data_IF_199488742469
#
_entry.id   IF_199488742469
#
_cell.length_a   1.000
_cell.length_b   1.000
_cell.length_c   1.000
_cell.angle_alpha   90.00
_cell.angle_beta   90.00
_cell.angle_gamma   90.00
#
_symmetry.space_group_name_H-M   'P 1'
#
loop_
_entity.id
_entity.type
_entity.pdbx_description
1 polymer ?
#
# COMPACT_ATOMS: atom_id res chain seq x y z
N UNK A 1 -21.74 25.14 -64.34
CA UNK A 1 -22.11 24.84 -63.19
C UNK A 1 -21.69 23.40 -62.80
N UNK A 2 -20.54 23.24 -62.25
CA UNK A 2 -19.74 21.95 -61.75
C UNK A 2 -19.39 22.03 -60.36
N UNK A 3 -20.30 21.33 -59.62
CA UNK A 3 -19.25 21.40 -57.83
C UNK A 3 -20.39 20.63 -56.59
N UNK A 4 -20.04 19.22 -57.22
CA UNK A 4 -20.86 18.02 -56.19
C UNK A 4 -20.85 16.79 -56.20
N UNK A 5 -19.14 16.62 -56.08
CA UNK A 5 -18.42 15.67 -55.88
C UNK A 5 -17.90 15.26 -55.13
N UNK A 6 -16.78 15.99 -54.63
CA UNK A 6 -15.65 15.96 -53.52
C UNK A 6 -15.44 15.81 -51.99
N UNK A 7 -16.79 15.67 -51.56
CA UNK A 7 -16.95 15.88 -50.07
C UNK A 7 -17.03 14.56 -49.28
N UNK A 8 -17.52 13.37 -50.62
CA UNK A 8 -18.71 12.08 -49.69
C UNK A 8 -17.45 11.07 -48.94
N UNK A 9 -16.57 11.32 -48.87
CA UNK A 9 -15.50 10.18 -48.63
C UNK A 9 -15.06 10.38 -47.22
N UNK A 10 -14.33 11.90 -47.08
CA UNK A 10 -13.69 12.25 -46.22
C UNK A 10 -15.13 12.15 -44.77
N UNK A 11 -16.44 12.43 -44.93
CA UNK A 11 -17.50 12.40 -44.23
C UNK A 11 -17.89 11.19 -43.41
N UNK A 12 -17.90 9.72 -44.07
CA UNK A 12 -17.87 8.53 -44.01
C UNK A 12 -16.62 8.33 -43.09
N UNK A 13 -15.31 8.33 -43.90
CA UNK A 13 -14.28 8.27 -43.27
C UNK A 13 -14.24 8.78 -41.31
N UNK A 14 -14.43 9.88 -41.27
CA UNK A 14 -14.55 10.65 -40.12
C UNK A 14 -15.43 9.95 -39.42
N UNK A 15 -16.85 9.83 -39.33
CA UNK A 15 -18.03 8.54 -38.93
C UNK A 15 -17.54 7.36 -38.36
N UNK A 16 -16.74 6.88 -39.32
CA UNK A 16 -15.51 5.42 -39.23
C UNK A 16 -15.12 5.75 -37.97
N UNK A 17 -13.91 6.57 -37.81
CA UNK A 17 -13.29 6.97 -37.28
C UNK A 17 -13.58 6.99 -35.93
N UNK A 18 -14.47 7.58 -35.85
CA UNK A 18 -15.69 8.46 -34.53
C UNK A 18 -15.75 7.52 -34.06
N UNK A 19 -17.09 6.30 -34.64
CA UNK A 19 -17.44 4.99 -34.43
C UNK A 19 -16.40 4.16 -33.74
N UNK A 20 -15.44 4.05 -34.37
CA UNK A 20 -14.58 3.22 -33.52
C UNK A 20 -13.84 3.84 -32.25
N UNK A 21 -13.13 4.76 -32.53
CA UNK A 21 -13.66 5.60 -31.38
C UNK A 21 -14.10 5.59 -30.12
N UNK A 22 -15.32 5.84 -30.32
CA UNK A 22 -16.82 6.25 -28.87
C UNK A 22 -16.93 4.38 -28.45
N UNK A 23 -16.28 3.38 -29.76
CA UNK A 23 -17.39 1.81 -28.90
C UNK A 23 -15.33 1.31 -28.51
N UNK A 24 -14.68 1.79 -28.70
CA UNK A 24 -13.56 1.77 -27.76
C UNK A 24 -13.14 1.84 -26.76
N UNK A 25 -13.77 3.05 -26.24
CA UNK A 25 -13.59 3.76 -25.33
C UNK A 25 -14.95 3.47 -24.42
N UNK A 26 -16.34 3.01 -24.98
CA UNK A 26 -17.19 2.11 -24.16
C UNK A 26 -16.80 0.82 -23.74
N UNK A 27 -16.19 0.06 -25.00
CA UNK A 27 -15.63 -1.31 -24.37
C UNK A 27 -14.35 -0.96 -23.13
N UNK A 28 -13.80 0.12 -23.16
CA UNK A 28 -12.85 0.12 -22.62
C UNK A 28 -13.32 0.49 -21.19
N UNK A 29 -14.60 1.50 -21.14
CA UNK A 29 -15.56 1.68 -19.58
C UNK A 29 -16.04 0.72 -19.07
N UNK A 30 -16.35 -0.12 -20.22
CA UNK A 30 -17.68 -1.55 -19.49
C UNK A 30 -16.40 -2.16 -19.04
N UNK A 31 -15.11 -2.48 -19.86
CA UNK A 31 -14.17 -3.84 -19.14
C UNK A 31 -13.30 -2.92 -17.82
N UNK A 32 -13.51 -2.02 -17.56
CA UNK A 32 -12.92 -1.39 -16.33
C UNK A 32 -13.73 -1.72 -15.18
N UNK A 33 -15.35 -1.53 -15.38
CA UNK A 33 -16.14 -1.19 -14.54
C UNK A 33 -16.67 -2.64 -14.47
N UNK A 34 -16.31 -3.53 -15.11
CA UNK A 34 -16.02 -4.88 -14.92
C UNK A 34 -15.72 -5.65 -14.32
N UNK A 35 -13.93 -4.79 -14.04
CA UNK A 35 -12.83 -5.43 -13.25
C UNK A 35 -12.97 -5.02 -11.85
N UNK A 36 -13.56 -3.84 -11.61
CA UNK A 36 -13.75 -3.11 -10.28
C UNK A 36 -14.98 -4.03 -9.58
N UNK A 37 -15.77 -4.10 -10.50
CA UNK A 37 -17.32 -5.11 -9.66
C UNK A 37 -16.38 -6.58 -9.35
N UNK A 38 -15.68 -7.32 -10.07
CA UNK A 38 -14.81 -8.39 -9.61
C UNK A 38 -13.96 -8.05 -8.65
N UNK A 39 -13.33 -7.21 -8.28
CA UNK A 39 -12.12 -7.13 -7.61
C UNK A 39 -13.02 -6.28 -6.40
N UNK A 40 -13.63 -5.47 -6.23
CA UNK A 40 -14.21 -4.87 -4.80
C UNK A 40 -15.64 -5.54 -4.34
N UNK A 41 -16.54 -6.03 -5.67
CA UNK A 41 -17.66 -7.10 -4.72
C UNK A 41 -17.75 -8.50 -4.83
N UNK A 42 -17.26 -8.99 -5.99
CA UNK A 42 -16.84 -9.87 -6.13
C UNK A 42 -16.51 -11.00 -5.03
N UNK A 43 -15.24 -10.08 -4.76
CA UNK A 43 -13.94 -10.75 -3.58
C UNK A 43 -14.30 -10.63 -1.86
N UNK A 44 -15.39 -9.63 -2.02
CA UNK A 44 -16.02 -9.95 -0.71
C UNK A 44 -17.26 -11.17 -0.33
N UNK A 45 -17.85 -11.56 -1.37
CA UNK A 45 -18.46 -13.05 -1.21
C UNK A 45 -17.86 -14.48 -1.58
N UNK A 46 -16.52 -14.37 -3.01
CA UNK A 46 -15.69 -15.14 -3.10
C UNK A 46 -14.27 -15.14 -2.96
N UNK A 47 -14.29 -15.47 -1.20
CA UNK A 47 -12.84 -14.89 -0.93
C UNK A 47 -11.72 -16.30 -0.75
N UNK A 48 -10.58 -15.71 -1.26
CA UNK A 48 -9.30 -16.63 -1.82
C UNK A 48 -9.25 -17.37 0.00
N UNK A 49 -9.14 -18.72 -0.70
CA UNK A 49 -8.67 -19.27 1.17
C UNK A 49 -6.75 -19.20 1.53
N UNK A 50 -7.00 -18.21 2.10
CA UNK A 50 -5.42 -17.82 2.46
C UNK A 50 -4.61 -18.77 3.02
N UNK A 51 -5.10 -19.70 3.71
CA UNK A 51 -4.45 -20.69 4.85
C UNK A 51 -3.82 -21.63 3.61
N UNK A 52 -4.21 -21.88 2.43
CA UNK A 52 -3.82 -22.54 1.14
C UNK A 52 -2.61 -22.09 0.82
N UNK A 53 -1.94 -20.74 0.85
CA UNK A 53 -0.71 -21.23 0.75
C UNK A 53 0.35 -20.85 1.51
N UNK A 54 0.08 -21.36 2.88
CA UNK A 54 1.12 -22.01 4.00
C UNK A 54 0.51 -21.60 5.57
N UNK A 55 1.00 -22.08 6.45
CA UNK A 55 0.33 -22.15 7.98
C UNK A 55 0.73 -20.57 8.48
N UNK A 56 1.91 -19.96 8.16
CA UNK A 56 2.41 -18.90 8.63
C UNK A 56 2.21 -17.81 7.89
N UNK A 57 2.20 -16.52 8.84
CA UNK A 57 2.00 -15.59 7.95
C UNK A 57 2.71 -14.45 8.53
N UNK A 58 3.88 -13.88 7.81
CA UNK A 58 4.59 -12.72 8.66
C UNK A 58 4.05 -11.09 8.18
N UNK A 59 3.79 -10.73 8.96
CA UNK A 59 3.64 -9.42 8.81
C UNK A 59 4.95 -8.00 9.55
N UNK A 60 4.80 -7.28 8.80
CA UNK A 60 5.94 -5.74 9.34
C UNK A 60 5.55 -4.75 9.72
N UNK A 61 5.82 -4.32 10.68
CA UNK A 61 5.15 -3.44 11.40
C UNK A 61 3.79 -3.60 11.77
N UNK A 62 4.03 -4.80 12.78
CA UNK A 62 2.45 -5.33 13.32
C UNK A 62 1.68 -4.56 14.61
N UNK A 63 3.10 -3.88 15.05
CA UNK A 63 2.21 -3.12 16.51
C UNK A 63 0.75 -2.13 16.42
N UNK A 64 1.19 -2.07 14.99
CA UNK A 64 -0.38 -0.43 15.32
C UNK A 64 -0.64 -0.91 13.35
N UNK A 65 -1.88 0.46 13.39
CA UNK A 65 -2.20 0.78 12.02
C UNK A 65 -2.70 -1.04 10.92
N UNK A 66 -2.44 -0.48 10.09
CA UNK A 66 -2.66 -1.44 8.93
C UNK A 66 -1.89 -3.01 9.32
N UNK A 67 -0.86 -2.71 9.50
CA UNK A 67 0.24 -3.71 9.84
C UNK A 67 -0.89 -4.63 11.10
N UNK A 68 -0.98 -4.12 12.28
CA UNK A 68 -1.44 -4.73 13.41
C UNK A 68 -3.19 -5.23 12.98
N UNK A 69 -3.73 -4.60 11.89
CA UNK A 69 -4.88 -4.99 11.27
C UNK A 69 -4.93 -6.03 10.61
N UNK A 70 -3.86 -6.34 9.48
CA UNK A 70 -3.66 -7.35 9.02
C UNK A 70 -3.02 -8.47 9.39
N UNK A 71 -2.34 -8.21 10.61
CA UNK A 71 -2.10 -9.54 11.41
C UNK A 71 -3.39 -10.28 12.29
N UNK A 72 -4.19 -9.46 12.78
CA UNK A 72 -5.18 -10.09 13.18
C UNK A 72 -6.57 -10.44 12.39
N UNK A 73 -6.78 -9.88 11.22
CA UNK A 73 -7.60 -10.38 10.23
C UNK A 73 -6.88 -11.50 9.30
N UNK A 74 -5.57 -11.59 8.96
CA UNK A 74 -4.59 -13.47 8.90
C UNK A 74 -5.11 -14.23 10.07
N UNK A 75 -4.87 -13.94 11.00
CA UNK A 75 -5.28 -14.75 12.45
C UNK A 75 -6.65 -15.16 12.46
N UNK A 76 -7.36 -14.10 11.82
CA UNK A 76 -9.31 -14.54 12.09
C UNK A 76 -9.66 -15.52 10.68
N UNK A 77 -8.61 -15.53 9.83
CA UNK A 77 -8.74 -16.54 8.94
C UNK A 77 -8.14 -17.66 8.87
N UNK A 78 -7.21 -17.89 9.84
CA UNK A 78 -6.83 -19.61 10.58
C UNK A 78 -5.15 -19.48 10.45
N UNK A 79 -4.72 -18.44 10.18
CA UNK A 79 -3.28 -18.62 9.58
C UNK A 79 -2.42 -17.74 11.47
N UNK A 80 -1.48 -18.39 11.49
CA UNK A 80 -0.18 -18.33 12.55
C UNK A 80 0.20 -17.19 12.41
N UNK A 81 0.48 -16.05 13.24
CA UNK A 81 1.19 -14.85 12.55
C UNK A 81 2.32 -14.64 13.87
N UNK A 82 3.69 -14.87 12.74
CA UNK A 82 5.00 -13.24 13.06
C UNK A 82 4.65 -12.57 12.94
N UNK A 83 5.13 -11.60 13.69
CA UNK A 83 4.84 -9.97 14.24
C UNK A 83 6.23 -9.65 14.06
N UNK A 84 6.52 -8.54 13.14
CA UNK A 84 7.61 -8.24 13.16
C UNK A 84 7.39 -6.36 13.65
N UNK A 85 8.15 -6.20 14.95
CA UNK A 85 8.45 -4.54 14.50
C UNK A 85 9.17 -4.36 15.80
N UNK A 86 9.48 -2.88 15.86
CA UNK A 86 10.78 -2.30 16.67
C UNK A 86 10.60 -2.90 19.00
N UNK A 87 9.31 -2.46 18.82
CA UNK A 87 9.26 -2.58 20.57
C UNK A 87 8.52 -3.80 20.57
N UNK A 88 9.53 -4.26 21.33
CA UNK A 88 8.52 -5.50 21.87
C UNK A 88 7.76 -6.06 22.85
N UNK A 89 7.48 -4.42 23.46
CA UNK A 89 6.32 -4.84 25.01
C UNK A 89 5.24 -4.88 24.17
N UNK A 90 4.89 -3.85 22.93
CA UNK A 90 3.80 -3.96 22.18
C UNK A 90 3.45 -4.89 21.33
N UNK A 91 4.49 -6.08 20.33
CA UNK A 91 4.37 -7.27 20.19
C UNK A 91 3.73 -7.99 20.63
N UNK A 92 4.43 -7.95 22.42
CA UNK A 92 3.87 -9.34 23.04
C UNK A 92 2.03 -8.79 23.13
N UNK A 93 2.07 -7.55 23.54
CA UNK A 93 0.27 -7.56 23.54
C UNK A 93 -0.12 -7.98 22.59
N UNK A 94 0.20 -7.24 21.46
CA UNK A 94 -0.56 -7.78 20.31
C UNK A 94 -0.74 -9.45 19.68
N UNK A 95 0.13 -10.09 20.30
CA UNK A 95 -0.03 -11.35 20.47
C UNK A 95 -0.68 -11.96 21.30
N UNK A 96 -0.57 -11.64 22.15
CA UNK A 96 -1.54 -12.30 23.54
C UNK A 96 -3.02 -12.10 22.75
N UNK A 97 -3.35 -10.69 22.57
CA UNK A 97 -4.49 -10.25 22.11
C UNK A 97 -4.84 -11.09 20.79
N UNK A 98 -4.41 -11.40 19.69
CA UNK A 98 -4.15 -13.02 18.68
C UNK A 98 -4.70 -13.52 19.17
N UNK A 99 -3.83 -14.53 19.83
CA UNK A 99 -4.24 -15.77 20.91
C UNK A 99 -4.94 -15.95 21.94
N UNK A 100 -5.57 -15.34 22.04
CA UNK A 100 -7.00 -15.11 23.24
C UNK A 100 -8.11 -15.32 22.27
N UNK A 101 -8.24 -14.29 21.06
CA UNK A 101 -9.02 -14.17 20.70
C UNK A 101 -9.37 -15.10 19.13
N UNK A 102 -8.59 -15.65 18.63
CA UNK A 102 -8.38 -16.36 17.39
C UNK A 102 -8.00 -17.70 17.83
N UNK A 103 -7.55 -17.88 18.75
CA UNK A 103 -6.73 -19.64 19.08
C UNK A 103 -5.43 -19.78 18.41
N UNK A 104 -4.89 -18.68 17.58
CA UNK A 104 -3.62 -18.95 16.88
C UNK A 104 -2.62 -18.84 17.31
N UNK A 105 -1.15 -19.09 16.65
CA UNK A 105 0.07 -19.47 17.57
C UNK A 105 0.39 -17.91 17.11
N UNK A 106 1.34 -17.17 17.73
CA UNK A 106 2.02 -16.03 17.22
C UNK A 106 3.81 -16.44 17.48
N UNK A 107 4.45 -15.97 16.77
CA UNK A 107 5.96 -15.22 17.38
C UNK A 107 6.65 -13.90 16.74
N UNK A 108 6.93 -13.38 18.25
CA UNK A 108 7.43 -12.05 18.14
C UNK A 108 8.83 -12.06 17.84
N UNK A 109 9.24 -11.27 16.91
CA UNK A 109 10.93 -10.71 16.34
C UNK A 109 10.86 -9.25 16.65
N UNK A 110 11.86 -8.76 17.46
CA UNK A 110 11.95 -7.58 17.71
C UNK A 110 13.34 -7.25 16.75
N UNK A 111 12.58 -6.25 15.95
CA UNK A 111 13.78 -5.83 14.58
C UNK A 111 13.54 -4.26 13.93
N UNK A 112 14.40 -3.18 13.81
CA UNK A 112 14.55 -2.14 13.81
C UNK A 112 14.57 -1.96 12.23
N UNK A 113 13.88 -2.02 11.44
CA UNK A 113 14.16 -1.83 10.09
C UNK A 113 14.77 -0.41 9.36
N UNK A 114 14.91 0.31 10.16
CA UNK A 114 15.76 1.67 9.66
C UNK A 114 16.90 1.39 9.93
N UNK A 115 17.91 0.54 10.79
CA UNK A 115 18.78 -0.21 10.84
C UNK A 115 20.01 -0.95 10.13
N UNK A 116 18.93 -0.70 8.50
CA UNK A 116 19.43 -1.36 7.70
C UNK A 116 19.67 -3.21 8.03
N UNK A 117 21.31 -3.30 7.42
CA UNK A 117 21.25 -4.98 6.91
C UNK A 117 21.59 -5.80 8.26
N UNK A 118 21.97 -4.92 9.24
CA UNK A 118 22.58 -6.05 10.49
C UNK A 118 21.36 -6.83 10.97
N UNK A 119 20.13 -6.56 10.96
CA UNK A 119 19.10 -6.96 11.42
C UNK A 119 18.66 -8.68 11.05
N UNK A 120 18.50 -8.39 9.73
CA UNK A 120 17.92 -9.63 8.26
C UNK A 120 18.45 -11.21 8.60
N UNK A 121 20.39 -11.37 9.52
CA UNK A 121 20.02 -12.40 10.09
C UNK A 121 19.57 -12.72 11.00
N UNK A 122 19.40 -12.60 12.09
CA UNK A 122 18.67 -12.85 13.24
C UNK A 122 16.98 -12.91 12.82
N UNK A 123 16.59 -11.80 11.84
CA UNK A 123 15.42 -12.35 11.32
C UNK A 123 15.41 -13.91 10.66
N UNK A 124 15.86 -14.25 10.10
CA UNK A 124 16.27 -15.57 9.08
C UNK A 124 16.12 -16.26 10.31
N UNK A 125 17.42 -16.67 11.35
CA UNK A 125 17.50 -17.25 12.50
C UNK A 125 16.02 -17.71 12.81
N UNK A 126 15.11 -16.73 13.43
CA UNK A 126 13.94 -16.68 13.88
C UNK A 126 12.62 -17.01 13.18
N UNK A 127 12.53 -17.44 12.21
CA UNK A 127 11.80 -17.83 11.22
C UNK A 127 12.40 -19.43 10.61
N UNK A 128 13.28 -20.07 10.82
CA UNK A 128 13.40 -21.49 10.50
C UNK A 128 12.65 -22.44 11.27
N UNK A 129 12.06 -23.31 10.46
CA UNK A 129 11.31 -24.53 10.61
C UNK A 129 9.98 -24.10 10.81
N UNK A 130 9.76 -22.61 10.09
CA UNK A 130 8.34 -22.35 10.20
C UNK A 130 7.87 -22.31 8.54
N UNK A 131 6.84 -22.46 8.26
CA UNK A 131 6.01 -22.68 6.99
C UNK A 131 5.56 -21.50 6.43
N UNK A 132 6.38 -20.44 6.34
CA UNK A 132 5.66 -19.22 6.20
C UNK A 132 5.10 -18.92 4.63
N UNK A 133 3.85 -19.10 4.70
CA UNK A 133 3.01 -18.68 3.43
C UNK A 133 2.68 -17.83 2.32
N UNK A 134 2.45 -16.75 3.90
CA UNK A 134 2.00 -15.14 3.31
C UNK A 134 3.32 -14.30 3.90
N UNK A 135 3.46 -13.16 3.78
CA UNK A 135 4.43 -11.89 3.78
C UNK A 135 4.08 -10.69 3.48
N UNK A 136 3.32 -9.85 4.59
CA UNK A 136 2.97 -8.39 4.34
C UNK A 136 3.98 -7.64 4.75
N UNK A 137 4.31 -7.08 3.71
CA UNK A 137 5.67 -5.91 3.63
C UNK A 137 4.79 -4.55 3.85
N UNK A 138 4.62 -4.38 5.48
CA UNK A 138 3.65 -3.19 5.92
C UNK A 138 4.46 -2.25 6.68
N UNK A 139 6.06 -2.55 6.93
CA UNK A 139 6.10 -1.32 7.70
C UNK A 139 6.74 -0.13 7.18
N UNK A 140 6.96 0.78 7.57
CA UNK A 140 7.25 2.32 6.79
C UNK A 140 7.20 2.91 7.46
N UNK A 141 7.92 4.13 7.45
CA UNK A 141 7.81 5.83 8.30
C UNK A 141 7.49 6.53 7.68
N UNK A 142 7.34 7.66 8.08
CA UNK A 142 7.43 9.68 8.31
C UNK A 142 9.03 9.92 8.61
N UNK A 143 9.45 10.52 7.27
CA UNK A 143 10.79 11.46 7.85
C UNK A 143 10.68 12.61 8.44
N UNK A 144 9.45 13.24 8.31
CA UNK A 144 8.93 14.16 9.22
C UNK A 144 7.48 14.12 10.20
N UNK A 145 7.31 14.32 11.19
CA UNK A 145 6.19 13.66 11.88
C UNK A 145 4.79 14.91 11.79
N UNK A 146 5.46 16.25 10.51
CA UNK A 146 4.35 17.53 10.32
C UNK A 146 5.38 17.32 8.74
N UNK A 147 4.35 18.08 7.84
CA UNK A 147 4.71 18.94 6.75
C UNK A 147 6.06 19.65 6.85
N UNK A 148 7.01 19.39 5.76
CA UNK A 148 8.10 20.12 6.53
C UNK A 148 9.13 20.26 5.20
N UNK A 149 9.37 21.61 4.57
CA UNK A 149 10.46 21.85 3.43
C UNK A 149 11.41 21.02 4.12
N UNK A 150 12.33 20.45 2.72
CA UNK A 150 13.65 19.43 2.74
C UNK A 150 14.92 19.84 3.86
N UNK A 151 15.43 20.91 3.65
CA UNK A 151 16.04 21.42 4.80
C UNK A 151 15.58 21.59 6.63
N UNK A 152 14.21 21.49 6.32
CA UNK A 152 13.64 21.99 7.90
C UNK A 152 13.39 20.63 8.38
N UNK A 153 14.45 19.50 7.68
CA UNK A 153 13.84 18.01 8.85
C UNK A 153 15.32 18.24 9.54
N UNK A 154 14.97 17.72 10.76
CA UNK A 154 16.03 17.47 11.81
C UNK A 154 16.45 16.42 11.38
N UNK A 155 17.84 15.99 12.07
CA UNK A 155 19.19 15.35 11.26
C UNK A 155 19.01 14.81 9.89
N UNK A 156 18.75 15.33 9.04
CA UNK A 156 18.57 14.99 7.85
C UNK A 156 19.21 14.27 6.66
N UNK A 157 20.67 13.46 7.31
CA UNK A 157 21.84 12.69 7.22
C UNK A 157 21.33 11.68 7.35
N UNK A 158 20.73 11.38 8.64
CA UNK A 158 20.28 10.12 9.85
C UNK A 158 19.12 9.67 8.74
N UNK A 159 18.05 10.61 8.78
CA UNK A 159 16.67 10.21 8.78
C UNK A 159 16.15 9.96 6.93
N UNK A 160 17.54 10.37 6.54
CA UNK A 160 17.03 10.08 4.70
C UNK A 160 17.61 8.28 4.68
N UNK A 161 18.35 8.08 5.40
CA UNK A 161 19.01 6.73 5.40
C UNK A 161 18.24 6.01 6.48
N UNK A 162 17.49 6.14 7.08
CA UNK A 162 16.29 5.24 8.14
C UNK A 162 15.29 5.52 7.32
N UNK A 163 14.29 6.26 6.38
CA UNK A 163 13.90 6.45 5.73
C UNK A 163 13.86 5.40 4.55
N UNK A 164 14.90 5.45 3.87
CA UNK A 164 15.38 4.74 2.44
C UNK A 164 15.55 2.95 2.91
N UNK A 165 16.19 2.55 4.53
CA UNK A 165 16.46 1.29 5.11
C UNK A 165 15.19 0.90 5.22
N UNK A 166 14.34 1.22 6.06
CA UNK A 166 13.03 1.18 6.64
C UNK A 166 11.85 0.60 5.10
N UNK A 167 11.29 2.21 4.45
CA UNK A 167 10.71 1.81 3.43
C UNK A 167 11.07 1.03 2.39
N UNK A 168 12.16 0.81 2.06
CA UNK A 168 12.74 0.54 0.67
C UNK A 168 13.59 -1.12 0.50
N UNK A 169 14.50 -0.34 1.36
CA UNK A 169 15.33 -2.17 1.88
C UNK A 169 14.31 -2.98 2.64
N UNK A 170 14.13 -2.41 3.31
CA UNK A 170 13.05 -3.67 4.35
C UNK A 170 12.13 -4.68 3.01
N UNK A 171 11.77 -4.16 1.94
CA UNK A 171 10.80 -5.06 0.87
C UNK A 171 11.10 -5.70 0.31
N UNK A 172 12.53 -5.48 -0.32
CA UNK A 172 13.55 -6.52 -0.87
C UNK A 172 13.80 -7.79 0.30
N UNK A 173 14.80 -6.93 0.67
CA UNK A 173 15.65 -8.17 2.08
C UNK A 173 14.65 -8.88 2.44
N UNK A 174 13.30 -8.52 2.87
CA UNK A 174 12.44 -9.90 3.21
C UNK A 174 11.89 -10.53 2.49
N UNK A 175 11.27 -10.02 0.93
CA UNK A 175 11.24 -10.87 -0.18
C UNK A 175 12.37 -12.12 -0.59
N UNK A 176 13.55 -11.25 0.12
CA UNK A 176 14.97 -12.25 -0.58
C UNK A 176 14.95 -13.37 0.43
N UNK A 177 14.69 -12.87 2.12
CA UNK A 177 14.41 -13.91 3.06
C UNK A 177 13.49 -14.55 3.28
N UNK A 178 12.41 -15.05 2.50
CA UNK A 178 10.87 -15.62 3.02
C UNK A 178 10.90 -16.25 1.64
N UNK A 179 11.24 -15.73 0.25
CA UNK A 179 10.57 -16.55 -1.07
C UNK A 179 11.44 -17.53 -1.60
N UNK A 180 12.85 -18.18 -1.14
CA UNK A 180 13.19 -19.31 -1.13
C UNK A 180 11.98 -20.46 -0.68
N UNK A 181 11.70 -20.46 0.60
CA UNK A 181 10.84 -21.68 0.95
C UNK A 181 9.74 -21.56 0.51
N UNK A 182 8.99 -20.45 -0.29
CA UNK A 182 8.05 -20.51 -0.72
C UNK A 182 8.23 -20.70 -2.39
N UNK A 183 8.86 -21.02 -3.04
CA UNK A 183 9.20 -21.44 -4.24
C UNK A 183 9.70 -23.21 -4.23
N UNK A 184 10.63 -23.34 -3.10
CA UNK A 184 10.36 -24.57 -2.73
C UNK A 184 9.30 -25.51 -2.91
N UNK A 185 8.22 -24.78 -1.71
CA UNK A 185 6.41 -25.78 -1.94
C UNK A 185 6.06 -25.11 -3.28
N UNK A 186 6.37 -24.71 -4.08
CA UNK A 186 5.86 -23.79 -5.39
C UNK A 186 4.48 -23.19 -4.97
N UNK A 187 4.48 -22.23 -3.88
CA UNK A 187 3.61 -21.72 -3.05
C UNK A 187 3.54 -20.28 -1.88
N UNK A 188 3.19 -19.22 -2.47
CA UNK A 188 3.37 -18.47 -1.52
C UNK A 188 2.21 -16.94 -2.11
N UNK A 189 1.97 -16.15 -0.90
CA UNK A 189 1.47 -14.58 -1.27
C UNK A 189 2.70 -14.05 -0.49
N UNK A 190 3.10 -12.84 -1.58
CA UNK A 190 3.90 -11.61 -1.12
C UNK A 190 2.74 -10.42 -1.19
N UNK A 191 2.11 -9.76 -0.10
CA UNK A 191 1.76 -8.09 -0.13
C UNK A 191 2.78 -7.29 0.50
N UNK A 192 2.56 -6.14 -0.45
CA UNK A 192 3.74 -4.93 -0.43
C UNK A 192 2.56 -3.77 -0.18
N UNK A 193 2.46 -3.53 0.97
CA UNK A 193 1.74 -2.23 1.07
C UNK A 193 2.48 -1.37 0.87
N UNK A 194 1.92 -0.13 -0.32
CA UNK A 194 2.60 0.82 -0.81
C UNK A 194 1.93 1.94 -0.40
N UNK A 195 1.66 3.28 -0.89
CA UNK A 195 0.30 4.25 -0.57
C UNK A 195 0.31 5.23 -1.66
N UNK A 196 -0.55 5.44 -2.06
CA UNK A 196 -1.61 6.16 -3.13
C UNK A 196 -1.22 7.60 -3.01
N UNK A 197 -0.67 8.21 -2.18
CA UNK A 197 0.15 9.99 -1.76
C UNK A 197 1.44 9.56 -2.83
N UNK A 198 1.87 8.52 -3.22
CA UNK A 198 2.62 8.72 -4.07
C UNK A 198 2.44 8.56 -5.59
N UNK A 199 1.27 8.80 -6.28
CA UNK A 199 0.85 8.69 -7.48
C UNK A 199 1.28 10.08 -8.16
N UNK A 200 1.40 10.99 -7.22
CA UNK A 200 1.12 12.50 -7.86
C UNK A 200 2.49 13.25 -6.86
N UNK A 201 2.91 14.23 -7.65
CA UNK A 201 4.14 14.94 -6.60
C UNK A 201 3.14 15.75 -5.69
N UNK A 202 3.35 16.00 -4.34
CA UNK A 202 2.81 16.70 -3.24
C UNK A 202 3.80 17.60 -2.60
N UNK A 203 3.77 18.82 -2.44
CA UNK A 203 4.67 20.11 -1.96
C UNK A 203 4.30 19.43 -0.51
N UNK A 204 5.58 20.47 0.60
CA UNK A 204 5.79 20.22 1.75
C UNK A 204 6.16 18.93 2.30
N UNK A 205 5.89 17.90 1.93
CA UNK A 205 6.60 16.32 2.07
C UNK A 205 8.00 16.21 1.18
N UNK A 206 8.69 16.65 0.83
CA UNK A 206 9.58 16.32 -0.84
C UNK A 206 10.24 15.62 -0.14
N UNK A 207 10.53 15.25 1.01
CA UNK A 207 11.65 13.62 1.31
C UNK A 207 10.75 12.66 1.02
N UNK A 208 9.15 12.52 1.78
CA UNK A 208 8.51 11.59 2.05
C UNK A 208 7.95 11.20 0.59
N UNK A 209 7.62 12.65 -0.20
CA UNK A 209 7.06 12.50 -2.01
C UNK A 209 8.43 12.32 -2.25
N UNK A 210 9.57 12.54 -2.37
CA UNK A 210 10.40 11.65 -2.90
C UNK A 210 11.00 10.67 -2.89
N UNK A 211 10.76 10.03 -1.68
CA UNK A 211 10.48 8.46 -1.00
C UNK A 211 9.11 7.78 -1.29
N UNK A 212 8.47 8.43 -2.27
CA UNK A 212 6.97 7.85 -2.35
C UNK A 212 6.91 7.94 -3.73
N UNK A 213 7.07 9.01 -4.56
CA UNK A 213 6.64 9.60 -5.76
C UNK A 213 7.21 8.44 -6.90
N UNK A 214 6.15 8.32 -7.73
CA UNK A 214 6.39 7.88 -9.01
C UNK A 214 7.28 7.20 -9.62
N UNK A 215 8.68 8.24 -9.46
CA UNK A 215 9.82 7.77 -9.86
C UNK A 215 11.08 6.48 -9.59
N UNK A 216 10.58 7.07 -7.75
CA UNK A 216 11.77 5.54 -7.08
C UNK A 216 11.08 4.45 -6.00
N UNK A 217 10.56 5.10 -5.30
CA UNK A 217 9.89 3.94 -4.28
C UNK A 217 8.28 3.74 -4.47
N UNK A 218 7.30 4.18 -5.08
CA UNK A 218 6.05 3.91 -6.05
C UNK A 218 6.97 2.99 -6.97
N UNK A 219 7.58 3.55 -8.09
CA UNK A 219 7.95 2.42 -9.48
C UNK A 219 8.81 1.00 -8.72
N UNK A 220 9.85 1.49 -7.72
CA UNK A 220 10.20 0.42 -6.81
C UNK A 220 9.73 -0.66 -6.72
N UNK A 221 8.62 -0.61 -5.19
CA UNK A 221 7.98 -1.39 -4.74
C UNK A 221 6.77 -1.74 -5.94
N UNK A 222 5.94 -1.14 -7.06
CA UNK A 222 5.28 -1.68 -7.95
C UNK A 222 5.94 -2.26 -8.96
N UNK A 223 6.89 -1.91 -9.30
CA UNK A 223 7.70 -2.54 -10.73
C UNK A 223 8.19 -3.43 -9.91
N UNK A 224 9.01 -3.51 -8.68
CA UNK A 224 9.60 -4.83 -8.21
C UNK A 224 8.63 -5.86 -7.74
N UNK A 225 7.41 -5.75 -7.62
CA UNK A 225 5.92 -6.38 -6.78
C UNK A 225 5.66 -6.77 -8.55
N UNK A 226 5.36 -6.30 -9.71
CA UNK A 226 4.88 -6.77 -10.96
C UNK A 226 5.48 -7.38 -11.29
N UNK A 227 7.34 -7.07 -11.44
CA UNK A 227 8.17 -8.02 -11.64
C UNK A 227 8.28 -9.43 -11.30
N UNK A 228 8.46 -9.68 -9.72
CA UNK A 228 8.65 -10.54 -9.44
C UNK A 228 7.48 -11.28 -9.51
N UNK A 229 6.03 -11.36 -9.57
CA UNK A 229 5.34 -11.87 -10.00
C UNK A 229 5.33 -12.10 -11.47
N UNK A 230 5.74 -11.48 -12.50
CA UNK A 230 6.08 -11.82 -13.44
C UNK A 230 6.82 -13.00 -13.81
N UNK A 231 7.89 -12.97 -12.51
CA UNK A 231 8.72 -13.82 -12.82
C UNK A 231 8.88 -15.40 -12.34
N UNK A 232 8.20 -15.23 -10.98
CA UNK A 232 7.77 -16.16 -10.01
C UNK A 232 6.31 -16.60 -9.79
N UNK A 233 5.07 -16.15 -11.20
CA UNK A 233 3.92 -16.74 -11.26
C UNK A 233 3.92 -17.93 -11.52
N UNK A 234 4.58 -18.11 -12.77
CA UNK A 234 4.54 -19.97 -13.45
C UNK A 234 5.02 -20.43 -12.07
N UNK A 235 5.58 -20.08 -11.50
CA UNK A 235 6.23 -21.00 -10.10
C UNK A 235 5.23 -21.37 -8.66
N UNK A 236 4.00 -20.72 -8.88
CA UNK A 236 3.13 -20.47 -8.03
C UNK A 236 3.20 -19.40 -7.11
N UNK A 237 3.90 -18.22 -7.20
CA UNK A 237 4.17 -17.35 -6.15
C UNK A 237 3.26 -16.11 -6.92
N UNK A 238 2.18 -15.89 -5.82
CA UNK A 238 1.41 -14.45 -5.85
C UNK A 238 1.97 -13.35 -5.40
N UNK A 239 2.47 -12.32 -5.78
CA UNK A 239 3.04 -10.81 -5.34
C UNK A 239 1.45 -10.12 -6.00
N UNK A 240 1.51 -9.41 -4.58
CA UNK A 240 0.30 -8.21 -5.04
C UNK A 240 1.04 -6.74 -4.11
N UNK A 241 0.48 -5.79 -4.93
CA UNK A 241 0.89 -4.61 -4.41
C UNK A 241 -0.59 -3.99 -3.88
N UNK A 242 -0.68 -3.60 -2.74
CA UNK A 242 -1.38 -3.03 -2.26
C UNK A 242 -1.20 -1.34 -1.88
N UNK A 243 -1.92 0.02 -2.48
CA UNK A 243 -1.67 1.26 -2.66
C UNK A 243 -3.01 2.03 -1.81
N UNK A 244 -2.98 1.98 -0.59
CA UNK A 244 -3.66 2.67 -0.08
C UNK A 244 -3.76 4.42 0.17
N UNK A 245 -5.01 4.72 0.31
CA UNK A 245 -5.54 6.45 0.62
C UNK A 245 -5.05 6.41 2.00
N UNK A 246 -6.13 7.49 2.52
CA UNK A 246 -6.44 7.47 3.99
C UNK A 246 -6.54 6.21 5.08
N UNK A 247 -6.23 5.69 5.52
CA UNK A 247 -6.62 4.96 6.86
C UNK A 247 -6.15 5.57 7.63
N UNK A 248 -7.06 5.53 8.73
CA UNK A 248 -7.25 6.30 10.35
C UNK A 248 -6.28 4.79 11.29
N UNK A 249 -5.13 5.41 10.90
CA UNK A 249 -3.98 5.23 11.85
C UNK A 249 -3.18 5.73 12.75
N UNK A 250 -2.33 4.93 13.43
CA UNK A 250 -0.88 6.56 14.22
C UNK A 250 -0.29 7.45 13.51
N UNK A 251 0.06 6.69 12.12
CA UNK A 251 0.85 7.44 11.80
C UNK A 251 0.09 8.87 10.82
N UNK A 252 -1.24 8.92 10.73
CA UNK A 252 -1.89 9.51 10.33
C UNK A 252 -3.06 10.24 12.05
N UNK A 253 -2.58 10.13 12.77
CA UNK A 253 -2.72 11.00 14.13
C UNK A 253 -4.35 10.31 14.45
N UNK A 254 -4.93 9.28 13.59
CA UNK A 254 -6.56 8.61 13.87
C UNK A 254 -7.28 9.90 13.71
N UNK A 255 -7.17 10.77 12.57
CA UNK A 255 -8.35 10.79 12.01
C UNK A 255 -9.35 10.42 11.81
N UNK A 256 -10.80 11.14 12.52
CA UNK A 256 -12.01 10.02 12.04
C UNK A 256 -12.63 9.07 10.93
N UNK A 257 -13.15 8.62 11.09
CA UNK A 257 -13.38 7.50 10.03
C UNK A 257 -14.65 7.84 9.47
N UNK A 258 -15.10 8.10 8.16
CA UNK A 258 -16.08 8.62 7.29
C UNK A 258 -16.23 7.71 6.11
N UNK A 259 -17.20 8.29 5.21
CA UNK A 259 -17.11 7.08 3.55
C UNK A 259 -15.96 7.16 2.50
N UNK A 260 -15.19 8.04 2.72
CA UNK A 260 -13.85 8.28 2.34
C UNK A 260 -12.43 7.71 2.83
N UNK A 261 -12.48 7.93 4.31
CA UNK A 261 -11.65 7.46 5.86
C UNK A 261 -11.84 6.01 6.02
N UNK A 262 -11.05 4.68 5.91
CA UNK A 262 -11.74 3.80 6.54
C UNK A 262 -10.80 3.38 7.78
N UNK A 263 -11.05 2.60 8.88
CA UNK A 263 -10.42 2.09 10.05
C UNK A 263 -9.28 0.79 9.66
N UNK A 264 -8.67 1.38 10.43
CA UNK A 264 -7.63 0.20 9.70
C UNK A 264 -8.11 -1.51 9.29
N UNK A 265 -8.85 -1.59 10.54
CA UNK A 265 -9.01 -3.17 10.86
C UNK A 265 -10.34 -3.56 9.36
N UNK A 266 -11.26 -2.66 9.11
CA UNK A 266 -12.17 -2.45 7.59
C UNK A 266 -11.23 -2.20 6.45
N UNK A 267 -10.01 -1.60 6.52
CA UNK A 267 -9.55 -1.93 5.36
C UNK A 267 -8.69 -3.36 5.06
N UNK A 268 -8.19 -3.59 6.04
CA UNK A 268 -7.15 -4.84 5.98
C UNK A 268 -8.46 -6.27 5.42
N UNK A 269 -9.26 -6.41 5.80
CA UNK A 269 -10.34 -7.22 5.65
C UNK A 269 -10.69 -6.76 4.17
N UNK A 270 -11.22 -5.56 3.75
CA UNK A 270 -11.40 -5.67 2.23
C UNK A 270 -10.48 -5.68 1.32
N UNK A 271 -8.90 -5.18 2.02
CA UNK A 271 -7.86 -5.34 1.04
C UNK A 271 -7.33 -7.16 0.87
N UNK A 272 -7.26 -7.66 1.80
CA UNK A 272 -7.48 -8.98 2.12
C UNK A 272 -7.98 -9.91 1.27
N UNK A 273 -9.39 -9.37 1.00
CA UNK A 273 -10.25 -10.17 -0.16
C UNK A 273 -9.90 -10.35 -1.42
N UNK A 274 -9.25 -9.25 -2.11
CA UNK A 274 -8.67 -8.84 -3.34
C UNK A 274 -7.78 -9.95 -3.93
N UNK A 275 -7.30 -10.03 -2.79
CA UNK A 275 -6.15 -11.44 -3.05
C UNK A 275 -6.44 -12.65 -4.44
N UNK A 276 -6.06 -12.87 -5.00
CA UNK A 276 -6.27 -14.02 -6.09
C UNK A 276 -6.97 -13.29 -7.87
N UNK A 277 -7.97 -12.14 -7.23
CA UNK A 277 -8.38 -11.15 -8.10
C UNK A 277 -7.66 -10.06 -9.04
N UNK A 278 -6.69 -9.59 -8.41
CA UNK A 278 -5.60 -8.81 -8.86
C UNK A 278 -4.32 -8.31 -8.01
N UNK A 279 -3.43 -8.10 -9.08
CA UNK A 279 -1.85 -7.70 -8.12
C UNK A 279 -1.96 -6.67 -7.94
N UNK A 280 -2.26 -5.35 -8.73
CA UNK A 280 -2.77 -3.83 -7.89
C UNK A 280 -3.97 -3.46 -7.59
N UNK A 281 -4.21 -2.99 -6.23
CA UNK A 281 -5.36 -2.84 -5.72
C UNK A 281 -4.83 -1.64 -5.01
N UNK A 282 -6.01 -0.59 -4.79
CA UNK A 282 -5.97 0.58 -3.54
C UNK A 282 -6.91 -0.08 -2.14
N UNK A 283 -6.96 -1.29 -2.32
CA UNK A 283 -7.48 -2.31 -1.22
C UNK A 283 -8.76 -2.37 -0.74
N UNK A 284 -9.67 -1.05 -1.30
CA UNK A 284 -10.78 -0.89 -1.16
C UNK A 284 -11.58 -0.10 -2.06
N UNK A 285 -13.07 -0.33 -2.40
CA UNK A 285 -13.90 0.36 -3.09
C UNK A 285 -13.28 2.16 -3.28
N UNK A 286 -13.74 2.08 -2.27
CA UNK A 286 -13.69 3.95 -1.87
C UNK A 286 -12.29 4.23 -2.13
N UNK A 287 -11.18 3.86 -1.66
CA UNK A 287 -10.09 4.51 -2.51
C UNK A 287 -9.67 4.06 -3.93
N UNK A 288 -10.30 3.11 -4.39
CA UNK A 288 -10.40 2.88 -6.10
C UNK A 288 -11.32 4.17 -7.03
N UNK A 289 -12.57 4.56 -6.07
CA UNK A 289 -13.32 6.01 -6.44
C UNK A 289 -12.08 6.97 -6.45
N UNK A 290 -11.33 7.02 -5.20
CA UNK A 290 -10.99 8.67 -5.03
C UNK A 290 -9.52 8.70 -6.38
N UNK A 291 -9.11 7.23 -6.43
CA UNK A 291 -8.18 7.20 -7.22
C UNK A 291 -8.41 7.60 -8.59
N UNK A 292 -9.48 6.82 -9.02
CA UNK A 292 -10.20 7.13 -10.66
C UNK A 292 -10.82 8.53 -10.62
N UNK A 293 -11.26 9.04 -9.56
CA UNK A 293 -11.70 10.64 -9.61
C UNK A 293 -10.44 11.76 -9.33
N UNK A 294 -9.69 11.46 -8.45
CA UNK A 294 -8.14 12.12 -8.83
C UNK A 294 -7.50 12.17 -10.22
N UNK A 295 -7.50 10.85 -11.05
CA UNK A 295 -6.71 11.03 -12.36
C UNK A 295 -7.58 11.29 -13.14
N UNK A 296 -9.39 11.53 -13.01
CA UNK A 296 -9.90 12.07 -14.17
C UNK A 296 -9.97 13.84 -14.44
N UNK A 297 -10.18 14.30 -13.03
CA UNK A 297 -10.62 15.29 -12.07
C UNK A 297 -9.01 16.44 -12.20
N UNK A 298 -8.25 15.68 -12.25
CA UNK A 298 -7.16 16.52 -11.56
C UNK A 298 -5.52 15.71 -12.10
N UNK A 299 -5.42 16.15 -13.96
CA UNK A 299 -4.56 15.76 -14.54
C UNK A 299 -3.24 16.28 -13.73
N UNK A 300 -2.16 14.99 -13.96
CA UNK A 300 -0.67 15.43 -13.13
C UNK A 300 -0.20 16.88 -13.44
N UNK A 301 0.03 17.39 -14.68
CA UNK A 301 0.31 18.89 -15.32
C UNK A 301 -0.05 19.99 -14.28
N UNK A 302 -1.69 19.37 -13.83
CA UNK A 302 -2.13 20.90 -13.36
C UNK A 302 -1.75 20.70 -11.82
N UNK A 303 -1.26 19.88 -11.41
CA UNK A 303 -1.17 19.46 -9.48
C UNK A 303 -0.06 20.19 -9.70
N UNK A 304 1.22 20.56 -10.55
CA UNK A 304 3.14 21.34 -10.46
C UNK A 304 2.42 22.34 -10.79
N UNK A 305 1.63 23.23 -10.73
CA UNK A 305 1.13 24.45 -10.69
C UNK A 305 1.77 25.28 -9.77
N UNK A 306 2.31 26.51 -9.71
CA UNK A 306 2.72 27.00 -8.73
C UNK A 306 1.12 27.62 -7.95
N UNK A 307 0.09 27.65 -8.72
CA UNK A 307 -1.09 27.78 -7.92
C UNK A 307 -1.37 26.50 -6.61
N UNK A 308 -1.58 25.20 -7.21
CA UNK A 308 -1.94 24.27 -6.94
C UNK A 308 -0.91 24.00 -5.44
N UNK A 309 1.04 24.52 -5.94
CA UNK A 309 1.59 24.25 -4.74
C UNK A 309 1.06 25.50 -3.83
N UNK A 310 0.76 26.75 -4.14
CA UNK A 310 0.70 27.49 -2.66
C UNK A 310 -0.88 27.40 -2.48
N UNK A 311 -2.15 26.77 -2.88
CA UNK A 311 -2.97 26.51 -1.88
C UNK A 311 -2.68 24.85 -0.83
N UNK A 312 -1.67 24.34 -1.58
CA UNK A 312 -1.96 23.39 -0.74
C UNK A 312 -0.88 24.19 0.61
N UNK A 313 -0.03 24.75 0.34
CA UNK A 313 0.87 25.27 1.50
C UNK A 313 0.16 26.14 2.24
N UNK A 314 -0.87 27.10 2.09
CA UNK A 314 -1.71 27.65 2.74
C UNK A 314 -2.72 27.00 3.59
N UNK A 315 -3.07 25.50 2.92
CA UNK A 315 -3.69 24.33 3.39
C UNK A 315 -2.97 23.49 4.72
N UNK A 316 -2.01 23.38 4.85
CA UNK A 316 -0.73 23.01 5.50
C UNK A 316 -0.48 23.86 6.28
N UNK A 317 -0.54 25.33 6.45
CA UNK A 317 -0.29 26.23 7.59
C UNK A 317 -1.53 26.56 8.63
N UNK A 318 -2.77 26.10 7.49
CA UNK A 318 -4.06 26.12 8.51
C UNK A 318 -4.46 24.84 9.55
N UNK A 319 -3.95 23.74 9.08
CA UNK A 319 -3.76 22.40 9.63
C UNK A 319 -3.05 22.08 10.25
N UNK A 320 -1.63 22.75 10.08
CA UNK A 320 -0.31 22.54 11.44
C UNK A 320 -0.72 23.12 12.74
N UNK A 321 -1.55 23.94 13.36
CA UNK A 321 -1.64 24.26 14.67
C UNK A 321 -2.68 23.13 15.15
N UNK A 322 -3.55 22.45 14.35
CA UNK A 322 -4.42 21.16 14.60
C UNK A 322 -3.38 20.29 14.91
N UNK A 323 -2.88 20.17 14.52
CA UNK A 323 -1.70 18.88 14.31
C UNK A 323 -1.05 18.76 15.57
N UNK A 324 -0.21 19.86 15.66
CA UNK A 324 0.92 20.52 16.76
C UNK A 324 -0.16 19.98 18.15
N UNK A 325 -0.82 20.40 18.13
CA UNK A 325 -2.26 20.24 19.09
C UNK A 325 -2.34 18.74 19.36
N UNK A 326 -2.53 17.97 18.51
CA UNK A 326 -2.40 16.73 18.77
C UNK A 326 -1.45 16.04 18.70
N UNK A 327 -0.51 16.32 18.31
CA UNK A 327 1.06 15.88 19.13
C UNK A 327 1.46 16.05 20.28
N UNK A 328 0.60 17.25 20.78
CA UNK A 328 1.52 17.49 22.20
C UNK A 328 0.42 16.86 23.09
N UNK A 329 -1.04 16.41 22.86
CA UNK A 329 -2.13 15.37 23.58
C UNK A 329 -1.25 14.20 23.76
N UNK A 330 -0.89 13.60 22.79
CA UNK A 330 -0.15 12.30 22.59
C UNK A 330 1.17 12.21 22.88
N UNK A 331 1.67 13.08 23.18
CA UNK A 331 3.15 13.12 23.44
C UNK A 331 2.87 13.27 25.42
N UNK A 332 1.59 13.72 25.96
CA UNK A 332 1.36 13.93 26.89
C UNK A 332 0.49 12.51 27.60
N UNK A 333 0.07 11.84 26.68
CA UNK A 333 -0.53 10.03 26.94
C UNK A 333 0.56 8.98 26.89
N UNK A 334 2.01 9.59 26.40
CA UNK A 334 2.73 8.02 26.72
C UNK A 334 3.74 8.60 27.76
N UNK A 335 4.09 9.28 28.17
CA UNK A 335 4.60 9.91 29.18
C UNK A 335 3.93 9.15 30.49
#
# INVERSE_FOLDING_TARGET
>A
MQGSGECSWYSVALWGIGAVTVVFHLLRWTLLCWHGIKVYLLSGIWQADLRSYGQWAVVTGATSGIGRAYAEELAKRGLDIVLISRSKEKLQTVAKEIESKHSRQTRVIEADFAEGHSIYSAIVQQLEGLEIGILVNNVGMNYCGVLANFLNVPDPEKRITQVINCNTLSVSQMCRVILPGMLERKKGLIINISSEVGTHPQPLISLYSATKVKHTFMVFVTFFSRSLHAEYSSKGITVQCVAPFMVSTNMTHNIPVNPLIKSAASYARDALNTVGYTTYTSGCISHALQHTALCIVFPGWLRLTSLCVECMEKFALVIEPRVNELMTKMKNKQA
#
